data_IF_364306550266
#
_entry.id   IF_364306550266
#
_cell.length_a   1.000
_cell.length_b   1.000
_cell.length_c   1.000
_cell.angle_alpha   90.00
_cell.angle_beta   90.00
_cell.angle_gamma   90.00
#
_symmetry.space_group_name_H-M   'P 1'
#
loop_
_entity.id
_entity.type
_entity.pdbx_description
1 polymer ?
#
# COMPACT_ATOMS: atom_id res chain seq x y z
N UNK A 1 5.00 -0.73 -10.75
CA UNK A 1 4.22 -1.76 -10.80
C UNK A 1 4.31 -2.56 -12.18
N UNK A 2 3.83 -3.74 -11.93
CA UNK A 2 3.75 -5.00 -13.27
C UNK A 2 3.18 -4.67 -14.01
N UNK A 3 2.78 -4.94 -15.33
CA UNK A 3 2.05 -4.51 -16.78
C UNK A 3 0.84 -5.20 -16.38
N UNK A 4 0.99 -6.08 -15.81
CA UNK A 4 -0.21 -6.99 -15.20
C UNK A 4 -1.27 -6.61 -14.26
N UNK A 5 -0.83 -5.50 -12.93
CA UNK A 5 -1.34 -4.67 -12.19
C UNK A 5 -2.19 -3.66 -12.69
N UNK A 6 -1.27 -2.96 -13.82
CA UNK A 6 -1.56 -2.07 -14.17
C UNK A 6 -3.32 -2.20 -15.50
N UNK A 7 -2.91 -3.37 -15.98
CA UNK A 7 -4.11 -3.75 -16.71
C UNK A 7 -5.61 -4.38 -16.38
N UNK A 8 -5.04 -4.69 -15.05
CA UNK A 8 -6.26 -5.61 -14.11
C UNK A 8 -6.93 -3.76 -13.31
N UNK A 9 -5.60 -3.09 -13.06
CA UNK A 9 -6.26 -2.05 -12.34
C UNK A 9 -7.29 -1.13 -13.49
N UNK A 10 -6.62 -0.98 -14.57
CA UNK A 10 -7.68 -0.14 -15.21
C UNK A 10 -9.41 -1.07 -15.70
N UNK A 11 -8.96 -2.09 -15.82
CA UNK A 11 -10.38 -3.09 -15.70
C UNK A 11 -11.08 -2.40 -14.95
N UNK A 12 -10.89 -2.66 -13.37
CA UNK A 12 -11.59 -2.25 -12.12
C UNK A 12 -11.88 -0.84 -12.02
N UNK A 13 -11.27 0.12 -12.50
CA UNK A 13 -11.43 1.44 -11.95
C UNK A 13 -12.64 2.19 -13.51
N UNK A 14 -12.63 1.14 -14.80
CA UNK A 14 -13.37 1.00 -15.87
C UNK A 14 -15.17 0.75 -14.84
N UNK A 15 -14.91 -0.15 -13.94
CA UNK A 15 -15.79 -0.37 -13.60
C UNK A 15 -16.72 0.39 -12.44
N UNK A 16 -15.95 1.32 -12.24
CA UNK A 16 -16.46 1.67 -11.12
C UNK A 16 -16.55 3.51 -10.90
N UNK A 17 -15.71 3.91 -12.67
CA UNK A 17 -15.83 5.21 -13.09
C UNK A 17 -17.30 5.34 -13.02
N UNK A 18 -17.56 6.70 -13.26
CA UNK A 18 -18.42 7.82 -13.69
C UNK A 18 -18.10 8.01 -14.73
N UNK A 19 -19.43 7.77 -15.99
CA UNK A 19 -19.10 8.27 -17.53
C UNK A 19 -20.52 8.89 -17.26
N UNK A 20 -19.96 9.84 -18.39
CA UNK A 20 -20.53 10.81 -19.19
C UNK A 20 -20.96 10.18 -20.70
N UNK A 21 -22.46 11.52 -21.43
CA UNK A 21 -22.28 10.96 -22.85
C UNK A 21 -22.31 11.95 -23.47
N UNK A 22 -21.38 11.84 -24.71
CA UNK A 22 -21.49 13.11 -25.42
C UNK A 22 -22.50 12.93 -26.28
N UNK A 23 -23.71 14.09 -26.08
CA UNK A 23 -25.08 14.71 -26.57
C UNK A 23 -25.00 14.44 -28.08
N UNK A 24 -23.57 14.98 -28.76
CA UNK A 24 -23.68 15.07 -30.05
C UNK A 24 -23.35 13.62 -30.87
N UNK A 25 -22.54 12.60 -29.98
CA UNK A 25 -22.07 11.55 -30.85
C UNK A 25 -22.94 10.09 -29.87
N UNK A 26 -23.43 10.17 -29.38
CA UNK A 26 -23.81 9.31 -28.25
C UNK A 26 -22.92 8.37 -27.73
N UNK A 27 -21.52 8.91 -27.47
CA UNK A 27 -20.31 8.28 -27.51
C UNK A 27 -20.22 8.33 -25.97
N UNK A 28 -19.84 7.30 -25.67
CA UNK A 28 -19.94 7.32 -23.62
C UNK A 28 -18.34 6.99 -23.18
N UNK A 29 -18.11 8.14 -22.54
CA UNK A 29 -16.66 8.33 -22.19
C UNK A 29 -16.56 8.30 -20.62
N UNK A 30 -15.49 7.90 -19.63
CA UNK A 30 -15.16 8.90 -18.81
C UNK A 30 -15.87 9.58 -17.98
N UNK A 31 -16.20 10.36 -17.45
CA UNK A 31 -16.07 11.71 -16.81
C UNK A 31 -14.49 12.08 -16.31
N UNK A 32 -14.24 13.49 -16.58
CA UNK A 32 -13.07 13.83 -16.45
C UNK A 32 -13.02 14.05 -15.24
N UNK A 33 -13.49 13.68 -14.15
CA UNK A 33 -13.15 13.42 -12.93
C UNK A 33 -12.54 12.39 -12.64
N UNK A 34 -13.13 11.24 -13.13
CA UNK A 34 -12.46 9.48 -13.03
C UNK A 34 -11.32 10.16 -13.91
N UNK A 35 -11.34 10.38 -15.05
CA UNK A 35 -10.12 10.59 -15.55
C UNK A 35 -8.55 10.83 -14.75
N UNK A 36 -9.05 12.47 -14.64
CA UNK A 36 -7.96 12.87 -13.56
C UNK A 36 -7.69 12.37 -12.42
N UNK A 37 -7.89 11.58 -11.82
CA UNK A 37 -7.88 10.64 -11.10
C UNK A 37 -6.87 9.48 -11.30
N UNK A 38 -7.55 8.37 -12.25
CA UNK A 38 -6.68 7.91 -12.66
C UNK A 38 -5.65 8.14 -13.36
N UNK A 39 -5.31 9.57 -13.76
CA UNK A 39 -4.05 10.31 -14.50
C UNK A 39 -3.04 10.50 -13.43
N UNK A 40 -3.41 10.49 -12.29
CA UNK A 40 -2.69 11.59 -10.53
C UNK A 40 -1.78 9.54 -10.17
N UNK A 41 -3.36 9.07 -10.20
CA UNK A 41 -2.72 7.56 -9.72
C UNK A 41 -1.49 6.77 -10.57
N UNK A 42 -1.22 7.07 -11.64
CA UNK A 42 -0.74 6.29 -12.72
C UNK A 42 0.51 7.18 -12.90
N UNK A 43 0.74 8.94 -12.89
CA UNK A 43 1.84 9.44 -12.69
C UNK A 43 2.73 9.77 -11.73
N UNK A 44 2.51 8.38 -9.97
CA UNK A 44 3.07 8.39 -9.25
C UNK A 44 4.54 7.27 -9.07
N UNK A 45 3.90 6.56 -10.60
CA UNK A 45 4.44 4.99 -10.62
C UNK A 45 4.92 4.85 -11.67
N UNK A 46 4.89 5.86 -13.08
CA UNK A 46 4.78 5.51 -13.89
C UNK A 46 5.44 7.04 -15.04
N UNK A 47 6.39 6.95 -16.12
CA UNK A 47 6.90 7.89 -16.99
C UNK A 47 5.26 8.46 -17.83
N UNK A 48 5.49 9.24 -18.46
CA UNK A 48 4.29 10.30 -19.41
C UNK A 48 3.73 9.27 -20.29
N UNK A 49 4.55 8.59 -20.80
CA UNK A 49 4.34 7.87 -22.29
C UNK A 49 3.57 6.56 -21.83
N UNK A 50 3.90 6.20 -20.17
CA UNK A 50 3.44 4.88 -20.09
C UNK A 50 1.63 5.85 -19.47
N UNK A 51 1.75 6.24 -18.80
CA UNK A 51 0.79 7.20 -18.59
C UNK A 51 -0.50 7.39 -19.42
N UNK A 52 -0.03 7.69 -20.78
CA UNK A 52 -1.03 8.00 -22.09
C UNK A 52 -1.41 6.52 -22.64
N UNK A 53 -0.50 5.66 -22.63
CA UNK A 53 -0.89 4.44 -22.87
C UNK A 53 -2.04 3.64 -22.51
N UNK A 54 -1.44 3.79 -20.76
CA UNK A 54 -2.70 3.56 -19.88
C UNK A 54 -4.22 3.90 -19.53
N UNK A 55 -4.24 4.84 -19.79
CA UNK A 55 -5.23 6.30 -19.91
C UNK A 55 -6.30 5.32 -21.63
N UNK A 56 -5.54 5.38 -22.50
CA UNK A 56 -6.77 4.80 -23.31
C UNK A 56 -6.80 3.51 -23.37
N UNK A 57 -5.81 2.27 -23.24
CA UNK A 57 -6.72 0.85 -22.33
C UNK A 57 -7.88 1.02 -21.21
N UNK A 58 -7.83 2.33 -20.37
CA UNK A 58 -8.82 2.56 -19.37
C UNK A 58 -10.29 3.57 -19.93
N UNK A 59 -10.09 3.65 -21.32
CA UNK A 59 -11.08 4.36 -22.18
C UNK A 59 -11.58 3.53 -23.21
N UNK A 60 -10.80 2.35 -23.45
CA UNK A 60 -11.09 1.23 -24.20
C UNK A 60 -12.46 0.30 -23.03
N UNK A 61 -11.74 -0.41 -21.63
CA UNK A 61 -12.51 -0.97 -21.22
C UNK A 61 -14.08 0.08 -21.00
N UNK A 62 -13.40 1.29 -20.71
CA UNK A 62 -15.01 2.06 -20.58
C UNK A 62 -15.59 2.07 -21.53
N UNK A 63 -15.63 1.99 -23.02
CA UNK A 63 -16.36 1.93 -24.27
C UNK A 63 -16.89 0.24 -24.49
N UNK A 64 -15.70 -0.67 -24.13
CA UNK A 64 -16.05 -1.90 -24.19
C UNK A 64 -17.27 -2.54 -22.93
N UNK A 65 -17.53 -1.56 -21.69
CA UNK A 65 -18.50 -2.65 -20.89
C UNK A 65 -19.43 -1.03 -21.07
N UNK A 66 -19.88 -0.08 -21.60
CA UNK A 66 -20.88 1.07 -21.30
C UNK A 66 -21.11 0.70 -22.80
N UNK A 67 -20.55 1.21 -23.80
CA UNK A 67 -20.85 0.89 -25.36
C UNK A 67 -22.03 -0.11 -26.22
N UNK A 68 -22.24 -0.87 -25.29
CA UNK A 68 -23.07 -1.87 -25.65
C UNK A 68 -24.58 -2.07 -25.57
N UNK A 69 -25.03 -0.27 -24.50
CA UNK A 69 -26.35 -0.18 -24.17
C UNK A 69 -27.31 0.78 -24.93
N UNK A 70 -27.33 -0.09 -26.21
CA UNK A 70 -28.91 0.24 -27.21
C UNK A 70 -29.91 -0.78 -26.86
N UNK A 71 -30.36 -1.26 -24.87
CA UNK A 71 -32.12 -1.08 -24.50
C UNK A 71 -32.26 -0.48 -23.49
N UNK A 72 -33.38 0.17 -23.30
CA UNK A 72 -34.25 0.71 -22.36
C UNK A 72 -34.75 -0.43 -22.11
N UNK A 73 -34.59 -0.82 -21.26
CA UNK A 73 -35.11 -1.81 -20.34
C UNK A 73 -34.44 -2.45 -18.75
N UNK A 74 -34.90 -2.36 -17.51
CA UNK A 74 -35.06 -2.88 -17.01
C UNK A 74 -33.14 -2.25 -15.76
N UNK A 75 -33.84 -1.32 -14.60
CA UNK A 75 -32.94 -1.06 -13.49
C UNK A 75 -32.63 -2.06 -12.81
N UNK A 76 -33.53 -3.16 -12.37
CA UNK A 76 -33.03 -4.85 -11.47
C UNK A 76 -32.30 -5.56 -12.26
N UNK A 77 -32.15 -5.83 -13.76
CA UNK A 77 -31.28 -6.92 -14.19
C UNK A 77 -30.04 -6.57 -14.46
N UNK A 78 -29.64 -5.03 -14.04
CA UNK A 78 -28.22 -4.41 -14.14
C UNK A 78 -27.34 -4.57 -13.35
N UNK A 79 -27.91 -4.83 -11.91
CA UNK A 79 -27.00 -4.87 -10.86
C UNK A 79 -26.78 -6.43 -10.64
N UNK A 80 -27.59 -8.09 -11.33
CA UNK A 80 -26.99 -9.08 -11.31
C UNK A 80 -26.25 -8.85 -12.21
N UNK A 81 -25.76 -8.64 -13.42
CA UNK A 81 -25.18 -9.16 -14.83
C UNK A 81 -23.51 -8.26 -14.17
N UNK A 82 -23.53 -6.74 -13.28
CA UNK A 82 -22.52 -6.18 -12.89
C UNK A 82 -21.71 -6.60 -12.26
N UNK A 83 -22.40 -7.72 -10.69
CA UNK A 83 -22.18 -8.39 -10.25
C UNK A 83 -21.09 -9.70 -10.57
N UNK A 84 -21.66 -10.65 -11.38
CA UNK A 84 -21.22 -11.71 -12.54
C UNK A 84 -19.92 -11.28 -13.06
N UNK A 85 -20.07 -10.20 -13.68
CA UNK A 85 -18.94 -9.51 -14.69
C UNK A 85 -17.70 -8.85 -13.58
N UNK A 86 -17.53 -8.29 -12.72
CA UNK A 86 -17.12 -8.32 -11.28
C UNK A 86 -16.00 -9.61 -11.10
N UNK A 87 -17.12 -10.63 -10.48
CA UNK A 87 -16.30 -11.61 -10.36
C UNK A 87 -15.87 -12.02 -11.25
N UNK A 88 -16.12 -12.45 -12.43
CA UNK A 88 -14.97 -12.51 -13.35
C UNK A 88 -13.93 -12.54 -13.51
N UNK A 89 -13.60 -10.62 -13.75
CA UNK A 89 -13.03 -10.03 -13.97
C UNK A 89 -11.98 -10.33 -12.39
N UNK A 90 -12.38 -10.45 -11.50
CA UNK A 90 -11.60 -10.55 -10.46
C UNK A 90 -11.20 -12.46 -10.05
N UNK A 91 -11.58 -12.98 -10.35
CA UNK A 91 -11.12 -14.27 -10.69
C UNK A 91 -10.25 -14.52 -12.13
N UNK A 92 -10.02 -13.97 -12.78
CA UNK A 92 -9.09 -14.17 -13.92
C UNK A 92 -7.63 -13.21 -13.47
N UNK A 93 -7.83 -11.96 -12.65
CA UNK A 93 -6.91 -11.22 -12.10
C UNK A 93 -6.22 -12.15 -10.65
N UNK A 94 -6.98 -13.07 -9.87
CA UNK A 94 -6.82 -13.70 -8.64
C UNK A 94 -5.94 -15.01 -9.49
N UNK A 95 -5.88 -15.42 -10.58
CA UNK A 95 -5.35 -16.52 -11.05
C UNK A 95 -3.62 -15.77 -11.74
N UNK A 96 -3.48 -14.85 -12.01
CA UNK A 96 -2.39 -14.06 -12.18
C UNK A 96 -2.06 -12.97 -11.01
N UNK A 97 -1.86 -12.56 -10.21
CA UNK A 97 -1.47 -11.99 -9.29
C UNK A 97 -1.28 -12.38 -7.97
N UNK A 98 -0.13 -12.55 -7.79
CA UNK A 98 0.34 -12.68 -6.15
C UNK A 98 -0.54 -12.23 -4.71
N UNK A 99 -0.53 -12.64 -3.55
CA UNK A 99 -1.51 -11.80 -2.27
C UNK A 99 -1.19 -10.60 -2.14
N UNK A 100 0.26 -10.29 -2.33
CA UNK A 100 0.65 -8.63 -2.25
C UNK A 100 0.40 -8.14 -3.29
N UNK A 101 0.37 -8.54 -4.37
CA UNK A 101 -0.59 -7.70 -5.64
C UNK A 101 -1.91 -7.12 -5.69
N UNK A 102 -2.35 -8.05 -4.89
CA UNK A 102 -4.17 -7.77 -4.32
C UNK A 102 -4.49 -7.14 -3.57
N UNK A 103 -3.74 -7.01 -2.68
CA UNK A 103 -3.99 -5.59 -1.56
C UNK A 103 -3.53 -4.49 -2.20
N UNK A 104 -2.57 -4.21 -2.74
CA UNK A 104 -2.02 -3.25 -3.60
C UNK A 104 -3.20 -2.80 -4.56
N UNK A 105 -3.24 -3.79 -5.25
CA UNK A 105 -5.10 -3.54 -6.13
C UNK A 105 -6.56 -3.04 -5.54
N UNK A 106 -6.48 -3.41 -4.43
CA UNK A 106 -7.46 -3.19 -3.66
C UNK A 106 -7.22 -1.71 -3.23
N UNK A 107 -6.04 -1.71 -2.53
CA UNK A 107 -5.87 0.03 -2.12
C UNK A 107 -5.89 1.05 -2.96
N UNK A 108 -5.49 0.91 -4.06
CA UNK A 108 -5.98 1.33 -5.25
C UNK A 108 -7.14 2.17 -5.99
N UNK A 109 -8.00 0.76 -5.51
CA UNK A 109 -9.57 1.17 -5.76
C UNK A 109 -10.10 1.93 -5.01
N UNK A 110 -9.79 1.77 -3.42
CA UNK A 110 -10.08 2.34 -2.42
C UNK A 110 -9.77 4.04 -2.84
N UNK A 111 -8.75 4.19 -3.03
CA UNK A 111 -8.32 5.70 -3.20
C UNK A 111 -8.80 5.92 -4.24
N UNK A 112 -9.11 5.42 -5.43
CA UNK A 112 -9.86 5.51 -6.34
C UNK A 112 -11.34 6.40 -5.89
N UNK A 113 -12.16 5.92 -5.33
CA UNK A 113 -13.21 5.71 -4.50
C UNK A 113 -13.51 6.74 -3.48
N UNK A 114 -12.07 7.14 -2.96
CA UNK A 114 -12.37 8.10 -1.99
C UNK A 114 -11.19 9.57 -2.58
N UNK A 115 -11.08 9.69 -3.90
CA UNK A 115 -10.28 10.35 -4.36
C UNK A 115 -11.72 11.83 -4.57
N UNK A 116 -12.77 10.90 -4.44
CA UNK A 116 -14.09 11.75 -4.95
C UNK A 116 -14.68 12.10 -3.49
N UNK A 117 -15.18 13.44 -3.17
CA UNK A 117 -16.29 13.60 -1.96
C UNK A 117 -16.93 12.66 -1.69
N UNK A 118 -18.16 12.34 -2.46
CA UNK A 118 -18.68 11.68 -3.11
C UNK A 118 -19.09 10.04 -3.34
N UNK A 119 -18.36 9.31 -2.52
CA UNK A 119 -18.58 7.90 -2.67
C UNK A 119 -19.92 7.41 -2.24
N UNK A 120 -20.42 6.23 -2.92
CA UNK A 120 -21.62 5.74 -3.02
C UNK A 120 -21.79 4.43 -2.02
N UNK A 121 -22.54 3.72 -1.31
CA UNK A 121 -22.60 2.55 -0.77
C UNK A 121 -22.16 1.49 -2.09
N UNK A 122 -23.00 1.68 -3.19
CA UNK A 122 -22.28 0.86 -4.75
C UNK A 122 -21.07 0.17 -4.28
N UNK A 123 -20.33 2.14 -4.39
CA UNK A 123 -18.87 1.72 -4.67
C UNK A 123 -18.21 1.39 -3.90
N UNK A 124 -18.87 1.18 -2.58
CA UNK A 124 -18.26 0.45 -1.42
C UNK A 124 -18.15 -0.86 -1.26
N UNK A 125 -19.38 -1.65 -1.91
CA UNK A 125 -20.19 -2.79 -1.63
C UNK A 125 -19.45 -3.18 -3.18
N UNK A 126 -18.87 -2.70 -3.96
CA UNK A 126 -17.84 -3.64 -5.55
C UNK A 126 -16.29 -3.66 -4.47
N UNK A 127 -15.88 -2.58 -3.72
CA UNK A 127 -14.48 -2.84 -2.93
C UNK A 127 -14.76 -3.95 -2.39
N UNK A 128 -15.75 -4.41 -1.53
CA UNK A 128 -15.91 -5.35 -0.41
C UNK A 128 -15.95 -6.59 -1.09
N UNK A 129 -16.60 -6.64 -2.09
CA UNK A 129 -16.97 -7.94 -3.49
C UNK A 129 -15.41 -8.30 -3.95
N UNK A 130 -14.18 -7.16 -4.78
CA UNK A 130 -13.36 -7.24 -4.49
C UNK A 130 -12.31 -8.24 -3.75
N UNK A 131 -12.37 -7.58 -2.61
CA UNK A 131 -11.48 -8.08 -1.09
C UNK A 131 -11.87 -9.26 -0.99
N UNK A 132 -13.08 -9.80 -0.58
CA UNK A 132 -13.49 -11.50 -1.09
C UNK A 132 -13.40 -12.25 -1.58
N UNK A 133 -13.48 -12.05 -3.30
CA UNK A 133 -12.72 -12.28 -4.48
C UNK A 133 -11.46 -12.59 -4.12
N UNK A 134 -10.60 -11.91 -3.29
CA UNK A 134 -9.04 -11.41 -3.35
C UNK A 134 -8.52 -12.47 -2.45
N UNK A 135 -9.76 -12.70 -1.74
CA UNK A 135 -9.04 -13.63 -0.40
C UNK A 135 -8.87 -12.77 0.95
N UNK A 136 -9.13 -11.88 1.06
CA UNK A 136 -8.54 -11.00 1.92
C UNK A 136 -9.57 -10.64 2.80
N UNK A 137 -9.38 -11.06 3.91
CA UNK A 137 -10.46 -11.26 5.26
C UNK A 137 -10.72 -9.82 5.73
N UNK A 138 -11.64 -10.03 6.10
CA UNK A 138 -12.59 -8.62 6.52
C UNK A 138 -12.41 -8.36 7.32
N UNK A 139 -11.55 -8.40 9.14
CA UNK A 139 -10.78 -7.70 9.53
C UNK A 139 -9.36 -6.87 8.67
N UNK A 140 -8.95 -7.54 7.87
CA UNK A 140 -7.94 -6.55 7.14
C UNK A 140 -8.63 -5.78 6.24
N UNK A 141 -9.72 -6.01 5.66
CA UNK A 141 -10.66 -5.01 4.36
C UNK A 141 -11.00 -4.09 5.55
N UNK A 142 -11.53 -4.16 6.54
CA UNK A 142 -11.75 -2.63 7.23
C UNK A 142 -10.88 -2.09 7.67
N UNK A 143 -9.51 -2.51 8.28
CA UNK A 143 -8.01 -2.04 8.63
C UNK A 143 -7.65 -0.97 7.13
N UNK A 144 -7.75 -1.63 5.96
CA UNK A 144 -7.46 -0.86 4.55
C UNK A 144 -8.94 0.44 4.43
N UNK A 145 -9.60 -0.04 4.67
CA UNK A 145 -10.87 1.05 4.30
C UNK A 145 -10.30 1.88 5.52
N UNK A 146 -10.66 1.98 6.89
CA UNK A 146 -10.43 2.78 7.55
C UNK A 146 -9.33 3.89 7.06
N UNK A 147 -7.96 2.89 6.72
CA UNK A 147 -7.15 4.02 6.23
C UNK A 147 -7.03 4.70 4.70
N UNK A 148 -7.58 4.33 4.13
CA UNK A 148 -7.75 4.51 2.82
C UNK A 148 -9.12 5.66 2.71
N UNK A 149 -10.00 5.58 3.84
CA UNK A 149 -10.81 6.46 4.19
C UNK A 149 -10.34 7.97 5.32
N UNK A 150 -8.92 7.22 6.20
CA UNK A 150 -8.52 8.59 7.11
C UNK A 150 -8.04 9.96 6.33
N UNK A 151 -8.55 10.73 7.42
CA UNK A 151 -8.01 12.33 7.21
C UNK A 151 -6.98 12.82 8.08
N UNK A 152 -6.81 14.28 7.80
CA UNK A 152 -5.62 14.36 8.79
C UNK A 152 -5.83 14.75 9.87
N UNK A 153 -7.45 14.87 10.35
CA UNK A 153 -8.55 15.00 11.89
C UNK A 153 -8.78 13.79 12.20
N UNK A 154 -8.81 12.49 11.53
CA UNK A 154 -9.00 11.07 11.88
C UNK A 154 -8.54 10.18 11.20
N UNK A 155 -7.19 9.88 12.49
CA UNK A 155 -6.19 8.93 11.94
C UNK A 155 -6.81 7.20 11.95
N UNK A 156 -7.02 6.52 11.48
CA UNK A 156 -6.68 5.15 11.96
C UNK A 156 -6.01 4.70 13.29
N UNK A 157 -7.21 3.72 14.56
CA UNK A 157 -6.42 3.63 15.65
C UNK A 157 -6.69 2.23 15.96
N UNK A 158 -5.83 1.10 15.12
CA UNK A 158 -5.80 0.41 15.71
C UNK A 158 -4.47 -0.84 15.56
N UNK A 159 -4.21 -1.90 16.25
CA UNK A 159 -2.56 -2.56 16.40
C UNK A 159 -2.23 -2.42 15.14
N UNK A 160 -2.57 -2.75 13.84
CA UNK A 160 -1.71 -2.93 12.99
C UNK A 160 -1.82 -1.39 12.52
N UNK A 161 -1.73 -0.22 13.00
CA UNK A 161 -1.79 1.35 12.73
C UNK A 161 -0.57 1.85 13.51
N UNK A 162 0.07 2.88 12.53
CA UNK A 162 1.16 3.52 13.35
C UNK A 162 0.99 4.90 12.81
N UNK A 163 1.17 6.30 13.61
CA UNK A 163 1.23 7.85 13.72
C UNK A 163 2.32 8.17 13.91
N UNK A 164 2.88 9.17 12.48
CA UNK A 164 4.43 9.44 12.78
C UNK A 164 4.12 11.08 13.32
N UNK A 165 4.70 11.63 13.72
CA UNK A 165 4.42 13.16 13.71
C UNK A 165 5.71 14.10 14.66
N UNK A 166 5.59 15.33 15.01
CA UNK A 166 6.24 15.73 15.57
C UNK A 166 6.09 16.33 17.44
N UNK A 167 4.58 16.07 17.51
CA UNK A 167 4.11 16.42 18.71
C UNK A 167 4.41 15.22 19.77
N UNK A 168 4.93 15.33 20.93
CA UNK A 168 4.96 14.52 22.41
C UNK A 168 3.45 15.01 22.81
N UNK A 169 2.29 14.66 22.42
CA UNK A 169 1.53 14.26 22.77
C UNK A 169 1.34 12.91 23.48
N UNK A 170 1.66 13.26 25.37
CA UNK A 170 1.33 12.82 26.59
C UNK A 170 0.08 11.77 26.45
N UNK A 171 -1.06 12.64 25.44
CA UNK A 171 -2.31 11.48 25.89
C UNK A 171 -2.02 10.32 26.15
N UNK A 172 -2.75 9.26 26.44
CA UNK A 172 -2.53 8.26 26.23
C UNK A 172 -3.81 7.16 25.70
N UNK A 173 -4.14 8.66 24.56
CA UNK A 173 -4.68 7.27 23.44
C UNK A 173 -4.61 6.43 22.59
N UNK A 174 -4.54 5.51 22.69
CA UNK A 174 -4.56 4.25 22.51
C UNK A 174 -4.14 4.37 20.78
N UNK A 175 -2.87 3.95 20.49
CA UNK A 175 -2.23 3.62 19.11
C UNK A 175 -0.57 3.87 19.47
N UNK A 176 -0.18 3.19 18.16
CA UNK A 176 1.19 3.22 18.02
C UNK A 176 2.15 4.89 17.62
N UNK A 177 2.76 5.23 18.30
CA UNK A 177 3.38 6.62 17.78
C UNK A 177 4.72 6.49 17.74
N UNK A 178 5.36 7.14 16.68
CA UNK A 178 6.62 7.85 16.24
C UNK A 178 7.28 8.82 16.12
N UNK A 179 7.52 9.39 17.70
CA UNK A 179 8.29 10.81 17.34
C UNK A 179 8.96 10.69 16.22
N UNK A 180 8.84 12.01 15.59
CA UNK A 180 9.89 12.87 14.70
C UNK A 180 9.81 14.08 14.73
N UNK A 181 11.06 14.69 15.14
CA UNK A 181 11.48 16.43 14.95
C UNK A 181 10.93 16.69 13.81
N UNK A 182 10.65 17.95 13.12
CA UNK A 182 10.50 18.61 12.42
C UNK A 182 9.51 18.40 11.13
N UNK A 183 8.62 17.40 11.59
CA UNK A 183 7.44 17.10 10.61
C UNK A 183 6.66 18.33 10.81
N UNK A 184 5.91 18.69 9.38
CA UNK A 184 4.83 19.18 9.47
C UNK A 184 4.04 18.65 8.80
N UNK A 185 2.97 18.35 9.82
CA UNK A 185 1.31 17.37 9.63
C UNK A 185 1.63 15.60 10.38
N UNK A 186 1.38 14.68 9.87
CA UNK A 186 1.76 13.31 9.93
C UNK A 186 1.33 12.74 9.25
N UNK A 187 2.47 11.22 9.25
CA UNK A 187 2.58 10.09 8.61
C UNK A 187 1.53 9.07 9.06
N UNK A 188 0.78 8.35 8.42
CA UNK A 188 0.11 7.44 8.51
C UNK A 188 0.81 6.45 7.96
N UNK A 189 0.86 4.98 8.99
CA UNK A 189 1.17 3.88 8.16
C UNK A 189 0.55 2.95 8.49
N UNK A 190 0.31 1.77 7.57
CA UNK A 190 -0.92 0.93 7.67
C UNK A 190 0.13 -0.29 7.80
N UNK A 191 -0.01 -1.49 8.58
CA UNK A 191 0.98 -3.00 8.44
C UNK A 191 -0.58 -3.84 7.97
N UNK A 192 -0.35 -4.15 6.37
CA UNK A 192 -1.46 -5.42 6.14
C UNK A 192 -0.29 -6.36 6.51
N UNK A 193 -0.99 -7.49 7.60
CA UNK A 193 -0.17 -8.17 8.16
C UNK A 193 -0.08 -9.75 7.46
N UNK A 194 -1.17 -10.34 6.38
CA UNK A 194 -1.52 -11.19 5.67
C UNK A 194 0.29 -11.40 4.54
N UNK A 195 0.32 -10.56 4.10
CA UNK A 195 1.28 -9.92 2.91
C UNK A 195 2.72 -8.91 3.92
N UNK A 196 2.43 -8.99 4.86
CA UNK A 196 3.85 -8.47 5.58
C UNK A 196 4.36 -6.92 4.55
N UNK A 197 3.46 -6.21 3.97
CA UNK A 197 3.66 -5.07 3.50
C UNK A 197 2.89 -3.67 4.41
N UNK A 198 3.89 -2.77 4.15
CA UNK A 198 3.61 -1.29 4.82
C UNK A 198 3.28 -0.05 3.98
N UNK A 199 2.34 0.46 4.12
CA UNK A 199 1.73 1.60 3.45
C UNK A 199 1.74 2.99 4.39
N UNK A 200 2.38 3.65 3.37
CA UNK A 200 1.99 4.94 4.52
C UNK A 200 1.28 5.82 3.32
N UNK A 201 0.88 6.99 4.33
CA UNK A 201 0.29 8.62 3.70
C UNK A 201 0.42 9.41 4.29
N UNK A 202 0.88 10.89 3.51
CA UNK A 202 1.49 11.95 4.38
C UNK A 202 0.03 12.70 4.54
N UNK A 203 -0.11 13.25 5.41
CA UNK A 203 -1.17 14.67 6.04
C UNK A 203 -0.13 15.59 5.93
N UNK A 204 0.57 16.40 4.90
CA UNK A 204 1.15 17.43 5.84
C UNK A 204 1.60 18.78 4.78
N UNK A 205 1.56 19.34 4.44
CA UNK A 205 2.31 20.32 3.10
C UNK A 205 3.94 20.57 3.05
N UNK A 206 4.80 20.08 4.17
CA UNK A 206 5.98 20.28 3.93
C UNK A 206 6.50 18.87 2.40
N UNK A 207 7.22 19.87 1.82
CA UNK A 207 7.87 18.68 1.06
C UNK A 207 8.63 17.23 1.39
N UNK A 208 8.47 15.76 1.38
CA UNK A 208 9.25 14.78 2.09
C UNK A 208 9.42 13.79 0.67
N UNK A 209 10.98 13.12 0.72
CA UNK A 209 11.17 12.27 0.03
C UNK A 209 11.34 10.93 0.68
N UNK A 210 10.38 9.94 -0.30
CA UNK A 210 10.79 8.78 0.11
C UNK A 210 11.37 7.74 -1.25
N UNK A 211 12.50 7.66 -0.67
CA UNK A 211 14.11 7.24 -1.48
C UNK A 211 14.32 8.15 -2.72
N UNK A 212 14.27 9.58 -2.47
CA UNK A 212 14.46 10.45 -3.29
C UNK A 212 13.72 10.59 -4.15
N UNK A 213 12.15 10.49 -4.65
CA UNK A 213 11.28 10.79 -4.93
C UNK A 213 10.15 11.67 -3.84
N UNK A 214 9.23 12.55 -3.98
CA UNK A 214 8.59 13.12 -3.53
C UNK A 214 7.20 12.87 -2.99
N UNK A 215 6.88 12.69 -1.92
CA UNK A 215 6.14 12.18 -1.64
C UNK A 215 4.59 12.86 -1.39
N UNK A 216 3.77 13.10 -2.45
CA UNK A 216 2.30 13.70 -2.87
C UNK A 216 1.72 13.80 -1.73
N UNK A 217 0.96 15.02 -1.17
CA UNK A 217 -0.01 14.38 0.13
C UNK A 217 -1.16 13.57 -0.32
N UNK A 218 -1.76 13.33 0.71
CA UNK A 218 -2.79 12.48 1.14
C UNK A 218 -2.89 11.18 -0.01
N UNK A 219 -1.54 10.95 -0.60
CA UNK A 219 -1.28 9.50 -1.64
C UNK A 219 -1.00 8.48 -0.60
N UNK A 220 -1.25 7.06 -0.80
CA UNK A 220 -0.83 5.80 -0.26
C UNK A 220 0.43 5.07 -1.21
N UNK A 221 1.78 5.61 -0.62
CA UNK A 221 2.92 4.63 -1.10
C UNK A 221 3.33 3.88 -0.50
N UNK A 222 3.51 2.51 -0.87
CA UNK A 222 4.38 0.92 -0.14
C UNK A 222 5.83 1.70 -0.11
N UNK A 223 5.85 1.24 1.31
CA UNK A 223 7.20 1.07 1.48
C UNK A 223 8.03 -0.47 1.62
N UNK A 224 9.11 -0.47 1.58
CA UNK A 224 10.07 -1.85 1.18
C UNK A 224 11.26 -1.46 2.07
N UNK A 225 11.53 -2.75 2.19
CA UNK A 225 13.12 -3.13 2.79
C UNK A 225 14.04 -1.78 2.33
N UNK A 226 14.91 -1.58 3.00
CA UNK A 226 15.65 -0.54 2.64
C UNK A 226 15.62 1.65 2.66
N UNK A 227 13.66 1.50 2.37
CA UNK A 227 13.42 2.29 2.24
C UNK A 227 13.70 3.42 3.27
N UNK A 228 13.50 4.89 3.02
CA UNK A 228 13.77 6.11 4.20
C UNK A 228 13.03 7.06 3.43
N UNK A 229 12.23 7.80 4.37
CA UNK A 229 11.51 9.13 4.05
C UNK A 229 12.59 9.96 4.88
N UNK A 230 12.73 10.66 3.66
CA UNK A 230 13.86 12.14 4.23
C UNK A 230 13.75 13.82 3.82
N UNK A 231 14.16 14.63 4.68
CA UNK A 231 13.79 16.29 4.32
C UNK A 231 15.32 16.77 5.00
N UNK A 232 15.60 17.84 4.50
CA UNK A 232 16.27 18.84 4.83
C UNK A 232 16.20 19.27 5.74
N UNK A 233 15.30 19.14 6.90
CA UNK A 233 14.70 19.65 7.97
C UNK A 233 14.01 18.72 9.41
N UNK A 234 14.39 17.34 8.74
CA UNK A 234 13.91 15.67 9.33
C UNK A 234 15.30 14.72 9.76
N UNK A 235 15.66 14.67 10.59
CA UNK A 235 16.41 13.16 10.71
C UNK A 235 15.45 12.30 10.12
N UNK A 236 16.22 11.64 9.11
CA UNK A 236 15.98 10.56 8.18
C UNK A 236 15.01 9.38 8.97
N UNK A 237 13.90 9.16 8.75
CA UNK A 237 12.94 8.39 9.13
C UNK A 237 13.00 6.60 7.98
N UNK A 238 13.47 5.69 8.45
CA UNK A 238 14.22 4.24 7.93
C UNK A 238 12.65 3.38 8.23
N UNK A 239 12.71 2.58 7.33
CA UNK A 239 12.05 1.31 7.14
C UNK A 239 12.16 0.64 8.59
N UNK A 240 13.48 0.37 8.92
CA UNK A 240 13.46 -0.11 9.99
C UNK A 240 12.58 0.39 11.82
N UNK A 241 12.94 1.95 11.70
CA UNK A 241 12.48 2.44 12.24
C UNK A 241 11.19 2.08 12.37
N UNK A 242 10.41 2.24 11.12
CA UNK A 242 8.82 1.58 11.12
C UNK A 242 8.81 0.56 11.75
N UNK A 243 9.04 -0.21 11.56
CA UNK A 243 8.76 -1.80 11.86
C UNK A 243 9.03 -2.15 13.27
N UNK A 244 10.03 -1.88 13.99
CA UNK A 244 10.24 -1.55 15.04
C UNK A 244 9.41 -1.09 16.59
N UNK A 245 8.12 -0.33 15.64
CA UNK A 245 7.19 -0.08 16.38
C UNK A 245 5.90 -0.93 16.42
N UNK A 246 6.05 -1.92 15.62
CA UNK A 246 5.34 -3.31 15.17
C UNK A 246 5.52 -4.77 15.98
N UNK A 247 7.08 -4.95 16.26
CA UNK A 247 7.49 -5.78 16.65
C UNK A 247 7.74 -5.78 18.64
N UNK A 248 7.60 -4.37 18.50
CA UNK A 248 8.11 -4.64 20.07
C UNK A 248 6.50 -4.74 21.05
N UNK A 249 5.42 -5.43 20.61
CA UNK A 249 4.38 -6.40 21.28
C UNK A 249 4.65 -7.75 21.04
N UNK A 250 5.47 -7.89 20.01
CA UNK A 250 5.27 -10.00 19.87
C UNK A 250 6.53 -10.59 20.82
N UNK A 251 7.43 -9.36 21.30
CA UNK A 251 8.86 -9.91 21.62
C UNK A 251 9.08 -10.46 23.60
N UNK A 252 7.97 -10.93 24.05
CA UNK A 252 8.05 -11.41 25.62
C UNK A 252 8.95 -12.79 25.47
N UNK A 253 9.30 -12.92 24.58
CA UNK A 253 10.69 -13.90 24.09
C UNK A 253 11.71 -13.64 23.79
N UNK A 254 11.89 -13.71 25.27
CA UNK A 254 13.74 -13.04 25.11
C UNK A 254 14.23 -14.44 24.53
N UNK A 255 15.18 -13.87 23.33
CA UNK A 255 15.99 -14.65 22.62
C UNK A 255 17.56 -15.09 23.68
N UNK A 256 17.00 -16.06 24.67
CA UNK A 256 18.48 -16.70 25.62
C UNK A 256 19.56 -17.30 24.49
N UNK A 257 20.76 -16.39 24.60
CA UNK A 257 21.68 -16.79 24.27
C UNK A 257 22.51 -17.77 24.69
N UNK A 258 22.12 -19.36 25.03
CA UNK A 258 22.92 -20.61 25.69
C UNK A 258 24.51 -20.53 25.19
N UNK A 259 25.38 -19.63 25.63
CA UNK A 259 26.69 -19.88 24.81
C UNK A 259 26.80 -21.80 25.57
N UNK A 260 27.11 -22.87 24.76
CA UNK A 260 27.70 -23.86 25.10
C UNK A 260 28.90 -24.24 24.94
N UNK A 261 29.73 -23.98 26.17
CA UNK A 261 30.73 -24.44 26.21
C UNK A 261 31.46 -25.44 25.39
N UNK A 262 32.30 -24.83 24.64
CA UNK A 262 32.76 -26.02 23.02
C UNK A 262 34.27 -26.89 24.17
N UNK A 263 32.85 -28.51 24.30
CA UNK A 263 33.70 -29.23 24.84
C UNK A 263 34.98 -29.79 23.81
N UNK A 264 36.18 -29.93 24.18
CA UNK A 264 37.12 -30.21 23.20
C UNK A 264 36.98 -31.63 22.51
N UNK A 265 36.91 -31.11 21.09
CA UNK A 265 37.00 -32.19 20.06
C UNK A 265 37.63 -33.29 20.48
N UNK A 266 37.19 -34.83 20.07
CA UNK A 266 38.16 -35.90 19.89
C UNK A 266 39.51 -35.44 19.23
N UNK A 267 40.24 -36.43 19.48
CA UNK A 267 42.21 -35.75 18.69
C UNK A 267 41.83 -36.12 17.25
N UNK A 268 41.15 -37.07 16.74
CA UNK A 268 40.24 -37.21 15.05
C UNK A 268 39.81 -36.30 14.49
N UNK A 269 39.64 -35.35 15.13
CA UNK A 269 39.11 -33.74 14.39
C UNK A 269 40.37 -33.20 14.05
N UNK A 270 41.10 -32.74 15.35
CA UNK A 270 42.41 -31.45 14.95
C UNK A 270 42.96 -31.70 13.73
N UNK A 271 43.27 -32.62 12.69
CA UNK A 271 43.51 -32.61 11.34
C UNK A 271 42.69 -31.66 10.17
N UNK A 272 41.34 -31.61 10.72
CA UNK A 272 40.62 -30.86 9.06
C UNK A 272 40.75 -29.41 9.74
N UNK A 273 40.90 -28.93 10.70
CA UNK A 273 40.58 -27.75 11.07
C UNK A 273 41.86 -26.76 11.71
N UNK A 274 43.11 -27.04 10.97
CA UNK A 274 43.90 -26.63 11.02
C UNK A 274 44.07 -25.42 9.87
N UNK A 275 43.06 -25.17 8.93
CA UNK A 275 43.10 -24.19 8.19
C UNK A 275 42.30 -23.10 8.18
N UNK A 276 41.95 -22.83 9.17
CA UNK A 276 41.09 -21.77 9.94
C UNK A 276 41.51 -20.66 11.05
N UNK A 277 42.56 -20.87 11.39
CA UNK A 277 43.50 -20.16 12.65
C UNK A 277 43.78 -18.93 11.83
N UNK A 278 43.82 -18.21 10.85
CA UNK A 278 44.39 -16.78 10.62
C UNK A 278 43.67 -15.63 10.29
N UNK A 279 42.53 -16.05 11.08
CA UNK A 279 41.63 -14.41 11.53
C UNK A 279 41.17 -14.10 12.35
N UNK A 280 41.86 -13.69 13.23
CA UNK A 280 41.48 -13.15 14.41
C UNK A 280 42.64 -12.20 15.24
N UNK A 281 42.64 -10.92 14.78
CA UNK A 281 43.94 -10.26 15.09
C UNK A 281 43.18 -9.22 16.51
N UNK A 282 43.74 -9.58 17.80
CA UNK A 282 42.91 -9.28 18.70
C UNK A 282 42.65 -7.21 18.95
N UNK A 283 42.02 -7.29 19.08
CA UNK A 283 41.01 -5.21 18.85
C UNK A 283 42.61 -4.74 19.83
N UNK A 284 43.18 -4.33 20.04
CA UNK A 284 44.33 -3.12 20.41
C UNK A 284 43.24 -1.96 21.06
N UNK A 285 43.19 -2.21 22.70
CA UNK A 285 42.46 -1.05 23.21
C UNK A 285 42.82 0.53 22.82
N UNK A 286 41.93 1.78 22.70
CA UNK A 286 41.94 2.48 22.63
C UNK A 286 42.58 2.98 23.74
N UNK A 287 43.62 4.08 24.53
CA UNK A 287 43.32 4.74 25.39
C UNK A 287 43.43 6.36 25.10
N UNK A 288 42.77 6.90 25.92
CA UNK A 288 43.07 8.69 25.34
C UNK A 288 43.74 9.16 26.21
N UNK A 289 44.60 9.73 25.42
CA UNK A 289 44.93 11.10 26.44
C UNK A 289 44.81 12.69 25.31
#
# INVERSE_FOLDING_TARGET
MSERILKALMQLFAIVAKIDVIEESDEIVAADSSKNIVEILLKQDLTSELVVKYLKIFDEFIKERHGTKRAKDSKKKRTSVNSVKVLRICTQINEELEQRQKVIVLIRILEFIFADDLHTEKELAFAETVADTFNISNEEYQQILQFAESSANKLANHDNHLTINSKLDNDDKEGKKLYAEGIKGSISVLRVSSVKTYFIRYFGNQELFLNGQAISPNIIKVIRQGSSIKNTKIAPIYYSDIIAQFLSETSDEKIEFTAMPFTRAPAAIRRQLSFERHVASPCTRWNPL
#
